data_IF_387354674026
#
_entry.id   IF_387354674026
#
_cell.length_a   1.000
_cell.length_b   1.000
_cell.length_c   1.000
_cell.angle_alpha   90.00
_cell.angle_beta   90.00
_cell.angle_gamma   90.00
#
_symmetry.space_group_name_H-M   'P 1'
#
loop_
_entity.id
_entity.type
_entity.pdbx_description
1 polymer ?
#
# COMPACT_ATOMS: atom_id res chain seq x y z
N UNK A 1 -26.15 0.85 -28.58
CA UNK A 1 -24.98 2.09 -28.83
C UNK A 1 -25.91 2.82 -27.58
N UNK A 2 -24.95 3.55 -26.52
CA UNK A 2 -25.57 5.06 -25.75
C UNK A 2 -25.90 5.80 -26.89
N UNK A 3 -26.70 6.83 -26.88
CA UNK A 3 -26.92 8.16 -27.15
C UNK A 3 -25.79 9.32 -26.38
N UNK A 4 -25.73 9.98 -27.36
CA UNK A 4 -24.40 11.00 -26.10
C UNK A 4 -25.67 11.90 -25.51
N UNK A 5 -24.95 12.09 -24.26
CA UNK A 5 -25.39 12.94 -23.04
C UNK A 5 -24.85 12.93 -21.63
N UNK A 6 -25.76 13.18 -20.13
CA UNK A 6 -24.92 12.76 -18.97
C UNK A 6 -25.60 12.16 -18.50
N UNK A 7 -24.53 11.57 -17.93
CA UNK A 7 -24.19 9.81 -17.35
C UNK A 7 -23.55 9.77 -15.84
N UNK A 8 -24.08 8.92 -14.91
CA UNK A 8 -23.57 8.70 -13.53
C UNK A 8 -21.72 8.32 -14.19
N UNK A 9 -20.54 9.14 -13.70
CA UNK A 9 -19.55 9.08 -13.69
C UNK A 9 -18.93 7.76 -13.13
N UNK A 10 -18.46 7.13 -14.27
CA UNK A 10 -17.94 5.63 -14.11
C UNK A 10 -16.74 5.46 -13.17
N UNK A 11 -15.51 6.76 -13.36
CA UNK A 11 -14.68 6.60 -12.57
C UNK A 11 -15.29 7.41 -10.92
N UNK A 12 -16.12 7.42 -10.57
CA UNK A 12 -16.11 7.20 -9.47
C UNK A 12 -16.19 8.31 -8.54
N UNK A 13 -16.53 9.55 -9.27
CA UNK A 13 -16.69 11.25 -9.06
C UNK A 13 -17.86 11.63 -8.37
N UNK A 14 -18.73 10.81 -8.26
CA UNK A 14 -19.84 11.11 -7.21
C UNK A 14 -21.20 11.65 -8.43
N UNK A 15 -20.72 12.25 -9.38
CA UNK A 15 -21.20 13.59 -9.80
C UNK A 15 -21.61 12.80 -11.39
N UNK A 16 -22.38 13.12 -12.64
CA UNK A 16 -22.74 12.69 -13.82
C UNK A 16 -21.37 13.27 -15.00
N UNK A 17 -21.25 13.30 -15.75
CA UNK A 17 -20.04 13.27 -16.65
C UNK A 17 -20.64 12.86 -17.95
N UNK A 18 -20.14 13.50 -19.15
CA UNK A 18 -20.58 13.59 -20.31
C UNK A 18 -20.03 12.68 -21.23
N UNK A 19 -21.21 11.91 -21.60
CA UNK A 19 -21.05 10.83 -22.75
C UNK A 19 -20.95 11.64 -24.65
N UNK A 20 -20.40 11.18 -25.47
CA UNK A 20 -20.18 11.92 -26.73
C UNK A 20 -20.73 10.49 -27.51
N UNK A 21 -21.26 9.48 -27.22
CA UNK A 21 -21.58 8.08 -28.17
C UNK A 21 -20.72 7.38 -28.22
N UNK A 22 -19.12 7.90 -28.01
CA UNK A 22 -18.29 7.18 -28.63
C UNK A 22 -17.02 7.05 -26.96
N UNK A 23 -17.18 7.81 -26.64
CA UNK A 23 -16.08 8.04 -25.41
C UNK A 23 -16.22 9.06 -24.12
N UNK A 24 -15.89 8.81 -22.78
CA UNK A 24 -16.19 9.75 -21.92
C UNK A 24 -15.29 11.10 -21.86
N UNK A 25 -16.12 12.12 -22.27
CA UNK A 25 -15.09 13.11 -22.45
C UNK A 25 -14.73 14.02 -20.88
N UNK A 26 -13.94 14.97 -20.87
CA UNK A 26 -13.77 15.70 -19.29
C UNK A 26 -14.68 16.64 -18.80
N UNK A 27 -15.96 16.68 -19.45
CA UNK A 27 -16.95 17.64 -18.79
C UNK A 27 -17.77 16.58 -17.67
N UNK A 28 -17.68 16.88 -16.55
CA UNK A 28 -18.02 16.81 -15.24
C UNK A 28 -18.66 17.82 -14.46
N UNK A 29 -19.93 17.20 -14.11
CA UNK A 29 -20.66 18.15 -13.15
C UNK A 29 -20.85 17.57 -11.56
N UNK A 30 -20.10 18.18 -10.36
CA UNK A 30 -19.85 17.49 -9.41
C UNK A 30 -21.43 17.66 -8.97
N UNK A 31 -21.92 16.57 -8.24
CA UNK A 31 -23.05 16.33 -7.05
C UNK A 31 -23.00 17.52 -6.07
N UNK A 32 -24.36 17.81 -6.19
CA UNK A 32 -24.51 19.05 -4.93
C UNK A 32 -23.78 18.39 -3.85
N UNK A 33 -23.54 19.49 -3.01
CA UNK A 33 -22.95 19.04 -1.68
C UNK A 33 -23.36 18.62 -0.55
N UNK A 34 -23.37 17.80 0.21
CA UNK A 34 -24.57 17.30 1.17
C UNK A 34 -25.28 18.40 2.14
N UNK A 35 -26.19 18.80 2.33
CA UNK A 35 -26.67 19.47 3.43
C UNK A 35 -26.13 19.84 4.54
N UNK A 36 -25.95 20.79 5.06
CA UNK A 36 -25.28 20.88 6.39
C UNK A 36 -25.76 20.24 7.95
N UNK A 37 -25.23 19.51 7.93
CA UNK A 37 -25.21 18.39 9.30
C UNK A 37 -26.31 19.12 10.59
N UNK A 38 -27.34 19.22 11.18
CA UNK A 38 -27.77 19.19 12.01
C UNK A 38 -26.92 19.98 13.28
N UNK A 39 -27.08 21.28 14.16
CA UNK A 39 -26.25 21.18 15.60
C UNK A 39 -26.87 20.21 16.08
N UNK A 40 -25.60 19.40 17.21
CA UNK A 40 -25.86 18.62 18.00
C UNK A 40 -26.39 19.46 19.27
N UNK A 41 -27.66 19.32 19.70
CA UNK A 41 -28.04 19.92 21.01
C UNK A 41 -27.27 18.95 22.25
N UNK A 42 -26.33 20.33 23.15
CA UNK A 42 -25.82 20.17 24.49
C UNK A 42 -27.14 19.54 25.27
N UNK A 43 -26.79 18.31 25.56
CA UNK A 43 -27.70 17.51 26.81
C UNK A 43 -27.44 18.32 28.20
N UNK A 44 -28.81 18.40 28.86
CA UNK A 44 -28.66 19.19 30.04
C UNK A 44 -27.90 18.67 31.22
N UNK A 45 -27.23 19.47 32.13
CA UNK A 45 -26.62 18.94 33.07
C UNK A 45 -27.28 18.07 33.85
N UNK A 46 -27.30 17.15 34.20
CA UNK A 46 -27.48 16.03 35.34
C UNK A 46 -27.15 16.62 37.14
N UNK A 47 -28.18 16.37 37.50
CA UNK A 47 -28.07 17.00 38.76
C UNK A 47 -26.69 16.01 40.09
N UNK A 48 -26.71 17.04 40.69
CA UNK A 48 -24.95 16.68 41.53
C UNK A 48 -25.21 15.58 42.69
N UNK A 49 -24.53 14.75 42.72
CA UNK A 49 -24.06 13.46 43.37
C UNK A 49 -24.05 14.17 44.47
N UNK A 50 -24.26 13.42 45.81
CA UNK A 50 -23.66 13.61 47.17
C UNK A 50 -22.71 13.26 47.40
N UNK A 51 -21.56 14.39 48.54
CA UNK A 51 -20.25 13.92 49.08
C UNK A 51 -19.33 12.61 48.92
N UNK A 52 -18.58 12.97 49.08
CA UNK A 52 -17.50 11.38 49.27
C UNK A 52 -17.44 11.11 50.81
N UNK A 53 -17.60 9.75 50.60
CA UNK A 53 -17.22 8.99 51.80
C UNK A 53 -15.54 8.71 51.64
N UNK A 54 -14.86 8.20 53.17
CA UNK A 54 -13.86 8.14 53.35
C UNK A 54 -13.63 7.07 52.38
N UNK A 55 -11.70 7.64 51.43
CA UNK A 55 -10.80 7.12 51.14
C UNK A 55 -10.76 5.37 51.60
N UNK A 56 -11.38 4.41 50.95
CA UNK A 56 -10.85 3.23 50.80
C UNK A 56 -9.19 3.00 50.15
N UNK A 57 -8.37 2.17 50.31
CA UNK A 57 -7.30 2.70 49.80
C UNK A 57 -7.58 1.77 48.53
N UNK A 58 -6.68 2.45 47.15
CA UNK A 58 -6.97 2.24 45.95
C UNK A 58 -6.58 0.93 45.30
N UNK A 59 -7.39 -0.02 45.63
CA UNK A 59 -7.48 -1.21 44.92
C UNK A 59 -6.62 -0.84 43.28
N UNK A 60 -5.67 -1.66 43.12
CA UNK A 60 -4.73 -1.03 41.47
C UNK A 60 -6.05 -1.11 40.45
N UNK A 61 -6.55 -0.20 40.28
CA UNK A 61 -7.63 -0.62 38.87
C UNK A 61 -6.50 -1.00 37.69
N UNK A 62 -6.62 -2.25 37.30
CA UNK A 62 -6.15 -2.31 36.17
C UNK A 62 -5.45 -1.37 35.05
N UNK A 63 -4.61 -1.93 35.01
CA UNK A 63 -3.77 -0.21 34.21
C UNK A 63 -4.27 -0.56 33.13
N UNK A 64 -4.54 0.73 32.27
CA UNK A 64 -5.07 1.06 31.21
C UNK A 64 -4.07 0.45 30.35
N UNK A 65 -4.72 -0.11 29.07
CA UNK A 65 -3.50 -0.70 28.10
C UNK A 65 -2.55 0.06 28.04
N UNK A 66 -1.26 -0.17 28.59
CA UNK A 66 0.20 0.18 28.66
C UNK A 66 0.00 0.70 27.35
N UNK A 67 0.48 2.44 26.53
CA UNK A 67 0.43 2.46 25.54
C UNK A 67 1.82 1.90 24.93
N UNK A 68 1.82 0.85 24.20
CA UNK A 68 2.19 0.17 23.74
C UNK A 68 3.65 0.74 23.05
N UNK A 69 4.89 0.84 23.73
CA UNK A 69 5.84 1.55 23.19
C UNK A 69 5.82 1.36 21.27
N UNK A 70 6.70 2.85 21.05
CA UNK A 70 6.77 2.51 19.80
C UNK A 70 7.76 1.05 19.45
N UNK A 71 6.89 0.38 18.18
CA UNK A 71 7.44 -0.57 17.67
C UNK A 71 8.58 -0.80 17.11
N UNK A 72 9.00 0.77 17.29
CA UNK A 72 10.34 1.24 16.32
C UNK A 72 10.24 3.17 16.63
N UNK A 73 11.56 3.49 16.98
CA UNK A 73 11.58 4.93 16.77
C UNK A 73 13.01 5.20 16.51
N UNK A 74 13.51 5.69 15.18
CA UNK A 74 14.68 5.96 14.95
C UNK A 74 14.99 7.16 13.92
N UNK A 75 16.05 7.50 14.40
CA UNK A 75 16.70 9.10 13.29
C UNK A 75 17.28 8.40 12.41
N UNK A 76 17.01 8.77 10.96
CA UNK A 76 17.89 8.94 9.84
C UNK A 76 17.85 10.24 9.48
N UNK A 77 19.47 10.38 9.72
CA UNK A 77 20.27 11.83 9.16
C UNK A 77 19.31 13.34 9.78
N UNK A 78 18.16 13.23 8.79
CA UNK A 78 17.66 14.94 9.22
C UNK A 78 16.40 14.66 9.53
N UNK A 79 15.88 13.38 9.24
CA UNK A 79 14.05 12.63 9.76
C UNK A 79 14.22 12.01 10.25
N UNK A 80 13.25 11.84 11.32
CA UNK A 80 12.66 10.68 11.79
C UNK A 80 11.72 9.77 11.31
N UNK A 81 11.37 8.44 11.79
CA UNK A 81 10.72 7.77 11.28
C UNK A 81 10.44 6.51 12.46
N UNK A 82 9.17 6.44 12.46
CA UNK A 82 8.28 6.01 14.04
C UNK A 82 7.05 4.74 13.86
N UNK A 83 6.91 3.75 14.07
CA UNK A 83 5.91 3.41 14.22
C UNK A 83 5.38 3.10 15.72
N UNK A 84 3.97 2.87 15.90
CA UNK A 84 3.63 2.36 16.97
C UNK A 84 2.57 1.15 16.44
N UNK A 85 1.77 0.68 18.03
CA UNK A 85 1.08 -0.73 17.30
C UNK A 85 -0.23 0.42 16.22
N UNK A 86 -0.57 1.59 15.76
CA UNK A 86 -1.22 2.06 15.17
C UNK A 86 -1.37 3.50 14.17
N UNK A 87 -0.59 4.17 14.18
CA UNK A 87 0.58 4.81 13.27
C UNK A 87 1.59 4.57 12.87
N UNK A 88 1.88 5.09 11.58
CA UNK A 88 3.59 5.26 11.14
C UNK A 88 3.56 6.60 10.55
N UNK A 89 4.24 7.11 11.61
CA UNK A 89 5.26 8.44 11.09
C UNK A 89 6.52 8.40 10.51
N UNK A 90 6.93 9.20 9.48
CA UNK A 90 7.66 9.71 8.88
C UNK A 90 8.18 10.85 8.83
N UNK A 91 8.96 11.48 9.13
CA UNK A 91 9.49 12.86 8.54
C UNK A 91 8.00 14.38 9.09
N UNK A 92 7.73 14.08 10.52
CA UNK A 92 6.44 14.90 11.02
C UNK A 92 4.75 14.40 10.19
N UNK A 93 5.27 13.30 9.29
CA UNK A 93 3.53 13.37 8.51
C UNK A 93 3.24 11.74 9.27
N UNK A 94 2.29 11.63 9.62
CA UNK A 94 1.74 10.35 10.23
C UNK A 94 0.38 9.94 9.46
N UNK A 95 0.72 8.55 9.20
CA UNK A 95 -0.54 7.37 8.73
C UNK A 95 -1.19 6.64 9.70
N UNK A 96 -2.27 6.32 9.94
CA UNK A 96 -2.80 5.20 10.79
C UNK A 96 -2.58 4.01 10.02
N UNK A 97 -1.65 2.81 10.52
CA UNK A 97 -1.12 1.40 10.26
C UNK A 97 -2.91 1.14 9.71
N UNK A 98 -3.88 1.13 10.52
CA UNK A 98 -5.30 0.52 9.33
C UNK A 98 -5.93 1.13 8.26
N UNK A 99 -5.65 2.26 8.21
CA UNK A 99 -5.78 3.28 6.90
C UNK A 99 -4.93 3.20 5.77
N UNK A 100 -3.91 2.29 5.89
CA UNK A 100 -2.66 2.08 4.54
C UNK A 100 -3.57 0.99 3.57
N UNK A 101 -3.52 1.63 2.30
CA UNK A 101 -4.50 1.05 1.25
C UNK A 101 -3.11 0.53 0.14
N UNK A 102 -2.59 1.20 -0.09
CA UNK A 102 -0.90 0.68 -0.77
C UNK A 102 0.11 1.24 -0.26
N UNK A 103 0.79 0.33 -0.72
CA UNK A 103 2.73 0.33 -0.60
C UNK A 103 3.61 0.74 -1.85
N UNK A 104 4.77 0.99 -1.27
CA UNK A 104 5.56 1.48 -3.04
C UNK A 104 7.02 1.30 -2.32
N UNK A 105 7.97 0.60 -2.90
CA UNK A 105 9.42 0.53 -1.95
C UNK A 105 9.89 0.15 -3.43
N UNK A 106 11.25 0.92 -3.52
CA UNK A 106 12.65 0.66 -4.31
C UNK A 106 13.95 0.51 -4.09
N UNK A 107 14.84 0.15 -4.66
CA UNK A 107 15.99 0.44 -4.50
C UNK A 107 16.82 0.72 -5.67
N UNK A 108 17.33 1.94 -5.60
CA UNK A 108 18.03 2.29 -7.23
C UNK A 108 19.59 2.18 -6.73
N UNK A 109 20.14 1.73 -7.87
CA UNK A 109 21.89 1.76 -7.60
C UNK A 109 22.13 2.49 -8.16
N UNK A 110 22.92 3.74 -7.92
CA UNK A 110 23.62 5.02 -8.96
C UNK A 110 24.96 4.14 -8.49
N UNK A 111 25.16 4.01 -10.06
CA UNK A 111 26.69 3.88 -10.53
C UNK A 111 27.42 5.51 -10.34
N UNK A 112 28.50 5.94 -9.89
CA UNK A 112 29.16 6.76 -9.89
C UNK A 112 30.24 7.14 -10.86
N UNK A 113 29.92 8.54 -11.98
CA UNK A 113 30.37 8.45 -13.07
C UNK A 113 30.75 9.65 -12.68
N UNK A 114 32.20 10.05 -12.72
CA UNK A 114 33.01 11.34 -13.54
C UNK A 114 34.61 11.45 -13.17
N UNK A 115 34.94 10.08 -12.78
CA UNK A 115 36.40 9.79 -12.87
C UNK A 115 36.66 8.61 -13.58
N UNK A 116 36.82 8.65 -15.00
CA UNK A 116 37.60 7.67 -16.49
C UNK A 116 37.51 6.22 -16.12
N UNK A 117 37.22 5.77 -14.93
CA UNK A 117 37.00 4.41 -14.99
C UNK A 117 35.78 3.91 -14.54
N UNK A 118 34.13 3.14 -15.44
CA UNK A 118 33.12 3.23 -14.95
C UNK A 118 33.34 1.67 -14.06
N UNK A 119 33.43 1.72 -12.95
CA UNK A 119 33.30 0.01 -11.64
C UNK A 119 32.33 0.02 -11.79
N UNK A 120 31.68 -1.13 -12.37
CA UNK A 120 29.79 -1.20 -12.26
C UNK A 120 29.94 -2.17 -11.26
N UNK A 121 31.01 -2.32 -10.29
CA UNK A 121 30.69 -2.83 -8.45
C UNK A 121 30.91 -1.63 -8.18
N UNK A 122 31.17 -0.38 -8.16
CA UNK A 122 31.00 0.03 -7.06
C UNK A 122 29.84 1.15 -7.37
N UNK A 123 28.49 0.98 -6.76
CA UNK A 123 27.68 2.03 -7.08
C UNK A 123 26.74 1.87 -5.67
N UNK A 124 26.76 3.39 -5.00
CA UNK A 124 25.86 4.11 -4.13
C UNK A 124 24.43 3.62 -4.22
N UNK A 125 23.48 2.93 -3.31
CA UNK A 125 22.16 2.69 -3.18
C UNK A 125 20.93 3.69 -2.57
N UNK A 126 20.09 4.02 -3.26
CA UNK A 126 19.37 5.02 -2.67
C UNK A 126 17.64 4.13 -3.08
N UNK A 127 16.78 4.30 -1.58
CA UNK A 127 15.95 3.46 -1.35
C UNK A 127 14.70 3.89 -0.93
N UNK A 128 13.50 3.51 -1.37
CA UNK A 128 12.17 4.95 -1.66
C UNK A 128 11.56 4.11 -1.21
N UNK A 129 10.58 4.86 -0.18
CA UNK A 129 9.31 3.97 0.28
C UNK A 129 8.27 5.27 0.33
N UNK A 130 6.60 4.94 0.07
CA UNK A 130 5.59 4.97 -0.02
C UNK A 130 4.68 4.62 0.46
N UNK A 131 3.89 4.79 1.11
CA UNK A 131 2.77 4.43 1.67
C UNK A 131 1.33 5.59 1.83
N UNK A 132 0.20 4.72 1.65
CA UNK A 132 -0.92 6.30 1.47
C UNK A 132 -2.86 5.15 1.66
N UNK A 133 -3.60 5.91 1.61
CA UNK A 133 -4.91 5.31 1.40
C UNK A 133 -5.12 5.77 0.29
N UNK A 134 -4.42 6.43 -0.70
CA UNK A 134 -4.95 6.24 -2.15
C UNK A 134 -3.78 6.04 -3.16
N UNK A 135 -3.72 5.47 -3.89
CA UNK A 135 -2.28 5.64 -5.13
C UNK A 135 -2.13 7.23 -5.54
N UNK A 136 -3.74 7.78 -6.19
CA UNK A 136 -3.70 8.52 -6.81
C UNK A 136 -3.41 9.91 -6.24
N UNK A 137 -3.48 10.38 -4.92
CA UNK A 137 -3.40 10.87 -3.63
C UNK A 137 -2.23 11.19 -3.42
N UNK A 138 -0.78 11.88 -3.98
CA UNK A 138 -0.08 11.90 -2.68
C UNK A 138 -0.11 13.05 -2.29
N UNK A 139 -1.17 13.58 -1.08
CA UNK A 139 -0.94 14.75 -0.45
C UNK A 139 -1.11 14.20 0.87
N UNK A 140 -1.68 13.13 0.85
CA UNK A 140 -1.88 12.15 2.14
C UNK A 140 -0.63 10.70 2.76
N UNK A 141 0.39 10.67 1.87
CA UNK A 141 1.11 9.48 1.62
C UNK A 141 2.45 10.32 2.55
N UNK A 142 2.63 9.01 3.64
CA UNK A 142 4.10 8.96 4.28
C UNK A 142 4.78 8.75 3.41
N UNK A 143 6.42 9.18 2.78
CA UNK A 143 7.23 8.79 2.31
C UNK A 143 8.78 8.99 3.01
N UNK A 144 9.43 8.05 2.68
CA UNK A 144 11.24 8.40 3.22
C UNK A 144 11.89 7.92 2.07
N UNK A 145 13.47 8.25 2.20
CA UNK A 145 14.78 8.09 1.36
C UNK A 145 15.40 7.70 2.01
N UNK A 146 16.14 6.36 1.83
CA UNK A 146 17.05 6.16 2.61
C UNK A 146 18.36 6.03 1.83
N UNK A 147 19.72 5.74 2.22
CA UNK A 147 20.79 5.81 1.50
C UNK A 147 21.69 4.91 2.16
N UNK A 148 22.44 4.02 1.43
CA UNK A 148 23.81 3.19 1.67
C UNK A 148 24.59 3.62 0.48
N UNK A 149 25.83 3.59 1.05
CA UNK A 149 27.12 3.68 0.48
C UNK A 149 27.56 2.05 0.05
N UNK A 150 28.29 2.05 -1.32
CA UNK A 150 28.58 0.68 -1.71
C UNK A 150 29.52 0.28 -0.57
N UNK A 151 30.37 1.14 0.13
CA UNK A 151 31.32 0.36 0.84
C UNK A 151 30.39 -0.27 2.34
N UNK A 152 29.10 -0.16 2.54
CA UNK A 152 28.37 -0.08 3.86
C UNK A 152 27.85 -1.63 3.65
N UNK A 153 27.95 -2.20 4.39
CA UNK A 153 27.65 -4.16 4.00
C UNK A 153 26.00 -4.03 4.38
N UNK A 154 25.57 -3.11 5.22
CA UNK A 154 24.43 -3.14 6.07
C UNK A 154 23.48 -1.80 5.43
N UNK A 155 22.33 -2.63 5.22
CA UNK A 155 20.76 -1.30 4.74
C UNK A 155 20.50 -0.41 5.78
N UNK A 156 20.02 0.60 5.35
CA UNK A 156 19.73 1.30 6.72
C UNK A 156 18.48 0.51 7.18
N UNK A 157 19.35 0.92 8.79
CA UNK A 157 17.92 0.58 10.16
C UNK A 157 16.84 0.97 9.80
N UNK A 158 16.54 2.07 9.86
CA UNK A 158 15.10 2.45 9.73
C UNK A 158 14.42 2.18 8.33
N UNK A 159 15.12 1.77 7.18
CA UNK A 159 14.82 1.06 5.89
C UNK A 159 13.80 -0.28 6.18
N UNK A 160 15.00 -1.02 6.70
CA UNK A 160 14.59 -2.85 7.38
C UNK A 160 13.66 -3.06 8.54
N UNK A 161 13.41 -1.85 9.54
CA UNK A 161 12.33 -2.10 10.62
C UNK A 161 10.90 -1.33 9.64
N UNK A 162 10.97 -0.67 8.80
CA UNK A 162 9.66 -0.36 7.75
C UNK A 162 9.55 -1.48 6.89
N UNK A 163 10.07 -1.88 6.43
CA UNK A 163 9.71 -3.14 5.37
C UNK A 163 9.69 -4.05 6.17
N UNK A 164 9.61 -4.47 7.29
CA UNK A 164 9.26 -5.47 8.63
C UNK A 164 7.92 -5.03 9.17
N UNK A 165 7.43 -3.59 9.40
CA UNK A 165 6.27 -3.41 9.81
C UNK A 165 5.28 -3.65 8.79
N UNK A 166 6.01 -3.32 7.36
CA UNK A 166 4.77 -3.69 6.35
C UNK A 166 4.45 -5.16 5.96
N UNK A 167 5.33 -6.00 6.23
CA UNK A 167 4.99 -7.15 5.94
C UNK A 167 4.24 -7.94 7.22
N UNK A 168 4.54 -7.39 8.21
CA UNK A 168 4.17 -8.40 9.41
C UNK A 168 2.33 -7.45 9.81
N UNK A 169 2.36 -6.34 9.14
CA UNK A 169 0.97 -5.57 9.49
C UNK A 169 0.34 -5.00 8.54
N UNK A 170 0.73 -4.78 7.27
CA UNK A 170 0.16 -4.08 6.47
C UNK A 170 -0.26 -4.69 5.14
N UNK A 171 0.35 -5.67 4.75
CA UNK A 171 0.79 -6.68 3.44
C UNK A 171 -0.09 -7.15 3.36
N UNK A 172 -0.47 -8.10 4.81
CA UNK A 172 -1.47 -8.96 4.59
C UNK A 172 -2.94 -8.71 4.99
N UNK A 173 -3.41 -7.33 5.22
CA UNK A 173 -4.76 -6.61 4.89
C UNK A 173 -5.00 -6.43 3.57
N UNK A 174 -3.57 -5.69 3.20
CA UNK A 174 -3.80 -5.35 1.59
C UNK A 174 -4.25 -6.40 0.71
N UNK A 175 -3.83 -7.74 1.07
CA UNK A 175 -3.21 -8.79 0.03
C UNK A 175 -4.90 -9.85 0.59
N UNK A 176 -5.47 -9.72 1.31
CA UNK A 176 -6.85 -9.96 2.18
C UNK A 176 -7.76 -9.26 1.51
N UNK A 177 -7.92 -7.76 1.14
CA UNK A 177 -8.36 -7.21 0.57
C UNK A 177 -8.42 -7.33 -1.44
N UNK A 178 -6.90 -7.66 -1.30
CA UNK A 178 -7.34 -8.21 -3.13
C UNK A 178 -8.01 -9.22 -3.63
N UNK A 179 -7.28 -10.26 -2.48
CA UNK A 179 -8.02 -11.60 -2.70
C UNK A 179 -9.58 -11.71 -2.54
N UNK A 180 -9.92 -11.30 -1.97
CA UNK A 180 -11.74 -11.01 -1.83
C UNK A 180 -12.11 -10.06 -3.10
N UNK A 181 -10.98 -9.18 -3.86
CA UNK A 181 -11.38 -9.01 -5.01
C UNK A 181 -11.79 -9.62 -5.62
N UNK A 182 -10.39 -10.68 -5.73
CA UNK A 182 -10.53 -12.06 -7.11
C UNK A 182 -11.98 -12.52 -6.85
N UNK A 183 -12.24 -12.68 -5.78
CA UNK A 183 -13.14 -14.09 -5.74
C UNK A 183 -14.46 -13.29 -5.67
N UNK A 184 -14.63 -11.78 -6.16
CA UNK A 184 -15.92 -11.02 -6.53
C UNK A 184 -15.78 -10.97 -7.82
N UNK A 185 -14.98 -12.24 -8.49
CA UNK A 185 -14.98 -11.96 -10.04
C UNK A 185 -13.82 -10.20 -10.69
N UNK A 186 -13.36 -9.84 -10.11
CA UNK A 186 -12.74 -8.52 -10.13
C UNK A 186 -11.09 -8.80 -10.33
N UNK A 187 -10.75 -7.89 -11.52
CA UNK A 187 -8.97 -8.11 -11.85
C UNK A 187 -8.29 -6.97 -10.69
N UNK A 188 -6.88 -6.96 -10.38
CA UNK A 188 -6.41 -6.32 -9.69
C UNK A 188 -5.10 -6.18 -10.98
N UNK A 189 -4.76 -5.05 -11.33
CA UNK A 189 -3.94 -4.52 -12.27
C UNK A 189 -2.40 -3.88 -11.23
N UNK A 190 -1.39 -4.62 -11.45
CA UNK A 190 -0.51 -4.11 -10.94
C UNK A 190 0.54 -3.00 -11.84
N UNK A 191 0.40 -3.65 -13.18
CA UNK A 191 0.84 -2.50 -13.75
C UNK A 191 0.04 -2.71 -14.93
N UNK A 192 0.36 -1.87 -16.23
CA UNK A 192 -0.27 -1.53 -17.47
C UNK A 192 -0.12 -3.46 -18.34
N UNK A 193 0.86 -3.78 -17.86
CA UNK A 193 1.50 -5.00 -18.20
C UNK A 193 1.42 -6.16 -17.28
N UNK A 194 0.69 -6.02 -15.88
CA UNK A 194 0.65 -7.42 -15.33
C UNK A 194 -0.50 -6.94 -14.54
N UNK A 195 -1.71 -7.92 -14.53
CA UNK A 195 -2.93 -8.01 -13.98
C UNK A 195 -3.27 -9.66 -13.70
N UNK A 196 -3.83 -9.36 -12.48
CA UNK A 196 -4.08 -10.58 -11.70
C UNK A 196 -5.52 -10.50 -11.69
N UNK A 197 -6.37 -11.55 -12.15
CA UNK A 197 -7.92 -11.84 -12.54
C UNK A 197 -8.32 -13.37 -12.04
N UNK A 198 -9.44 -13.63 -12.09
CA UNK A 198 -9.86 -14.31 -10.93
C UNK A 198 -9.52 -15.98 -11.74
N UNK A 199 -9.84 -15.51 -13.23
CA UNK A 199 -9.20 -17.01 -13.75
C UNK A 199 -7.85 -17.09 -14.36
N UNK A 200 -6.41 -16.35 -13.64
CA UNK A 200 -5.23 -16.67 -13.98
C UNK A 200 -4.85 -15.09 -13.81
N UNK A 201 -3.78 -15.01 -15.08
CA UNK A 201 -2.50 -13.81 -14.76
C UNK A 201 -2.27 -13.57 -16.12
N UNK A 202 -1.87 -12.26 -16.10
CA UNK A 202 -2.25 -11.37 -17.72
C UNK A 202 -0.44 -10.74 -17.05
N UNK A 203 0.03 -11.33 -18.60
CA UNK A 203 2.16 -10.81 -18.48
C UNK A 203 2.06 -10.37 -19.65
N UNK A 204 2.49 -9.02 -19.93
CA UNK A 204 2.67 -8.61 -21.05
C UNK A 204 1.34 -8.43 -22.18
N UNK A 205 0.97 -9.58 -23.36
CA UNK A 205 -0.05 -9.75 -23.99
C UNK A 205 -0.59 -11.21 -23.82
N UNK A 206 0.05 -11.93 -23.13
CA UNK A 206 -0.30 -13.47 -22.86
C UNK A 206 -0.95 -13.28 -20.93
N UNK A 207 -1.58 -14.16 -21.32
CA UNK A 207 -2.96 -14.77 -20.55
C UNK A 207 -2.30 -16.47 -20.09
N UNK A 208 -2.34 -16.20 -18.76
CA UNK A 208 -2.29 -17.75 -18.05
C UNK A 208 -3.15 -17.96 -17.32
N UNK A 209 -4.02 -19.29 -17.46
CA UNK A 209 -5.01 -19.88 -16.43
C UNK A 209 -4.03 -20.41 -15.21
N UNK A 210 -4.79 -20.12 -14.00
CA UNK A 210 -4.20 -20.98 -12.79
C UNK A 210 -3.58 -22.15 -12.59
N UNK A 211 -4.14 -23.02 -13.60
CA UNK A 211 -3.57 -24.57 -13.50
C UNK A 211 -2.14 -24.88 -14.35
N UNK A 212 -2.20 -23.53 -15.35
CA UNK A 212 -0.78 -22.82 -16.06
C UNK A 212 0.33 -22.47 -15.16
N UNK A 213 0.06 -21.75 -14.41
CA UNK A 213 1.09 -21.30 -13.34
C UNK A 213 1.42 -21.89 -12.19
N UNK A 214 2.67 -22.49 -12.37
CA UNK A 214 3.49 -23.03 -11.16
C UNK A 214 4.30 -21.91 -9.83
N UNK A 215 4.15 -20.61 -9.76
CA UNK A 215 4.58 -20.22 -8.77
C UNK A 215 4.67 -18.45 -9.61
N UNK A 216 4.92 -17.33 -8.59
CA UNK A 216 5.61 -16.24 -8.58
C UNK A 216 6.75 -16.66 -7.77
N UNK A 217 7.92 -15.54 -8.39
CA UNK A 217 8.80 -15.60 -7.03
C UNK A 217 9.62 -14.22 -7.47
N UNK A 218 10.01 -13.44 -6.50
CA UNK A 218 10.34 -12.50 -6.11
C UNK A 218 12.15 -12.68 -6.60
N UNK A 219 12.84 -11.75 -7.27
CA UNK A 219 14.95 -11.81 -7.40
C UNK A 219 15.28 -10.67 -7.77
N UNK A 220 16.30 -10.01 -7.06
CA UNK A 220 16.70 -8.75 -7.34
C UNK A 220 16.14 -7.54 -7.45
N UNK A 221 15.03 -7.20 -6.83
CA UNK A 221 13.90 -6.40 -7.13
C UNK A 221 12.56 -6.83 -8.25
N UNK A 222 12.69 -7.85 -8.90
CA UNK A 222 11.88 -8.11 -10.13
C UNK A 222 10.97 -9.85 -10.01
N UNK A 223 9.72 -9.24 -9.95
CA UNK A 223 8.82 -10.47 -9.58
C UNK A 223 8.79 -11.35 -11.83
N UNK A 224 9.20 -12.52 -11.48
CA UNK A 224 9.39 -13.86 -12.52
C UNK A 224 8.10 -14.61 -12.19
N UNK A 225 7.15 -14.82 -13.11
CA UNK A 225 6.62 -15.77 -13.04
C UNK A 225 6.87 -17.07 -13.87
N UNK A 226 6.75 -18.28 -12.92
CA UNK A 226 6.82 -19.52 -13.72
C UNK A 226 5.83 -20.27 -14.36
N UNK A 227 5.72 -20.42 -15.20
CA UNK A 227 4.60 -21.22 -15.95
C UNK A 227 4.64 -23.01 -16.36
N UNK A 228 3.82 -23.89 -16.45
CA UNK A 228 4.10 -25.17 -17.04
C UNK A 228 4.15 -24.56 -18.47
N UNK A 229 5.33 -26.17 -18.68
CA UNK A 229 5.89 -25.82 -20.07
C UNK A 229 6.61 -25.02 -20.76
N UNK A 230 6.93 -24.04 -20.01
CA UNK A 230 7.76 -23.04 -20.32
C UNK A 230 9.11 -23.23 -19.74
N UNK A 231 10.53 -23.58 -20.39
CA UNK A 231 11.71 -23.71 -19.97
C UNK A 231 12.27 -22.23 -19.38
N UNK A 232 11.71 -21.00 -19.44
CA UNK A 232 12.24 -19.49 -19.02
C UNK A 232 11.06 -18.66 -18.50
N UNK A 233 11.19 -18.70 -17.11
CA UNK A 233 10.38 -17.62 -16.82
C UNK A 233 9.86 -16.65 -16.97
N UNK A 234 8.23 -15.63 -17.20
CA UNK A 234 8.66 -14.68 -17.33
C UNK A 234 8.72 -13.43 -16.73
N UNK A 235 8.99 -12.20 -16.93
CA UNK A 235 9.47 -10.97 -16.45
C UNK A 235 8.04 -10.41 -16.35
N UNK A 236 7.49 -10.20 -14.64
CA UNK A 236 6.85 -9.35 -14.58
C UNK A 236 7.28 -7.70 -14.50
N UNK A 237 6.83 -7.21 -15.58
CA UNK A 237 7.16 -5.53 -15.48
C UNK A 237 6.00 -4.72 -14.61
N UNK A 238 6.09 -5.07 -12.47
CA UNK A 238 5.86 -4.56 -12.08
C UNK A 238 6.93 -3.66 -11.27
N UNK A 239 7.00 -2.32 -11.78
CA UNK A 239 7.77 -1.43 -11.51
C UNK A 239 7.80 -0.92 -9.86
N UNK A 240 8.56 0.22 -9.70
CA UNK A 240 8.21 1.10 -8.45
C UNK A 240 6.47 1.61 -8.40
N UNK A 241 5.28 0.67 -9.01
CA UNK A 241 3.76 0.96 -8.97
C UNK A 241 3.61 0.42 -7.60
N UNK A 242 2.27 0.96 -7.22
CA UNK A 242 1.80 0.41 -6.00
C UNK A 242 1.66 -0.69 -5.95
N UNK A 243 1.85 -1.42 -4.56
CA UNK A 243 1.71 -2.93 -4.64
C UNK A 243 2.42 -4.04 -4.99
N UNK A 244 3.27 -3.56 -6.34
CA UNK A 244 4.56 -4.46 -6.67
C UNK A 244 4.72 -5.32 -6.21
N UNK A 245 5.33 -5.60 -4.84
CA UNK A 245 5.71 -6.78 -4.06
C UNK A 245 4.55 -7.69 -3.60
N UNK A 246 3.25 -6.96 -3.93
CA UNK A 246 1.97 -7.44 -3.39
C UNK A 246 1.85 -8.88 -4.48
N UNK A 247 2.17 -8.98 -5.65
CA UNK A 247 1.80 -9.75 -7.23
C UNK A 247 2.36 -11.12 -6.55
N UNK A 248 3.71 -11.25 -6.45
CA UNK A 248 3.93 -12.49 -5.95
C UNK A 248 3.41 -13.60 -4.87
N UNK A 249 2.73 -13.39 -3.41
CA UNK A 249 2.42 -13.45 -2.35
C UNK A 249 0.55 -13.74 -3.15
N UNK A 250 -0.30 -12.72 -3.71
CA UNK A 250 -1.19 -13.09 -4.48
C UNK A 250 -1.09 -14.27 -5.84
N UNK A 251 -0.36 -14.24 -6.40
CA UNK A 251 -0.65 -15.48 -7.69
C UNK A 251 -0.10 -16.56 -6.49
N UNK A 252 0.63 -16.83 -5.41
CA UNK A 252 1.11 -18.44 -4.73
C UNK A 252 0.12 -18.88 -4.03
N UNK A 253 -1.05 -17.60 -3.59
CA UNK A 253 -2.05 -18.13 -2.45
C UNK A 253 -2.91 -18.50 -3.53
N UNK A 254 -3.44 -18.38 -5.03
CA UNK A 254 -4.36 -18.59 -5.67
C UNK A 254 -3.49 -19.60 -6.57
N UNK A 255 -2.51 -20.00 -6.52
CA UNK A 255 -1.89 -21.39 -6.64
C UNK A 255 -2.59 -22.50 -6.16
N UNK A 256 -1.82 -22.06 -5.00
CA UNK A 256 -2.33 -23.00 -3.74
C UNK A 256 -3.89 -23.59 -3.76
N UNK A 257 -4.11 -22.65 -3.94
CA UNK A 257 -6.05 -22.70 -4.05
C UNK A 257 -6.20 -23.59 -4.98
N UNK A 258 -6.10 -23.77 -6.31
CA UNK A 258 -6.31 -24.50 -6.81
C UNK A 258 -5.63 -26.07 -6.83
N UNK A 259 -4.74 -26.38 -5.68
CA UNK A 259 -4.02 -27.92 -5.85
C UNK A 259 -4.60 -28.41 -4.72
N UNK A 260 -5.68 -27.50 -3.46
CA UNK A 260 -6.23 -28.56 -2.28
C UNK A 260 -7.76 -27.78 -2.80
#
# INVERSE_FOLDING_TARGET
MSQPGWYADPYGGGGLRWWDGNVWTEHARPAPPPPPAPPVAMAPPAPAAPAPAPAVPAQPVPSQPVVAGPVFNLEYRKFHVWADQHTLGVNGRTIPIADIRWVSHWVVRKVQGSSGLNDPTRGNFEYHFKAGTDPSRSRGDVRAEFYRRYKDKEDPEAWTALLRLLRERVEPDILARMDARLRRGQSIDFSRRAQVHPGGVVVGRDSFAWTQVQSAKDHAGRVWLFVHGREKPLPVAVHSTPNAGLITPLVNMNVARQRG
#
